data_IF_854387162849
#
_entry.id   IF_854387162849
#
_cell.length_a   1.000
_cell.length_b   1.000
_cell.length_c   1.000
_cell.angle_alpha   90.00
_cell.angle_beta   90.00
_cell.angle_gamma   90.00
#
_symmetry.space_group_name_H-M   'P 1'
#
loop_
_entity.id
_entity.type
_entity.pdbx_description
1 polymer ?
#
# COMPACT_ATOMS: atom_id res chain seq x y z
N UNK A 1 -7.47 12.14 -16.68
CA UNK A 1 -5.79 11.50 -16.83
C UNK A 1 -6.46 10.18 -16.90
N UNK A 2 -6.10 9.20 -18.56
CA UNK A 2 -6.08 8.27 -18.88
C UNK A 2 -5.11 7.28 -18.60
N UNK A 3 -5.38 6.18 -18.46
CA UNK A 3 -4.64 4.68 -18.19
C UNK A 3 -3.26 4.88 -18.86
N UNK A 4 -3.10 5.35 -20.38
CA UNK A 4 -1.92 5.20 -21.10
C UNK A 4 -1.05 6.45 -20.43
N UNK A 5 -1.61 7.56 -19.90
CA UNK A 5 -0.69 9.10 -19.45
C UNK A 5 -0.45 8.30 -18.15
N UNK A 6 -0.82 7.74 -17.10
CA UNK A 6 -0.44 6.92 -15.98
C UNK A 6 0.67 6.01 -16.50
N UNK A 7 0.54 4.95 -17.13
CA UNK A 7 1.22 3.84 -17.60
C UNK A 7 2.83 4.74 -18.21
N UNK A 8 2.26 5.36 -19.09
CA UNK A 8 3.92 6.23 -19.38
C UNK A 8 4.65 7.10 -18.27
N UNK A 9 3.48 7.68 -17.44
CA UNK A 9 4.26 8.43 -16.27
C UNK A 9 5.15 7.33 -15.26
N UNK A 10 4.65 6.40 -14.97
CA UNK A 10 5.07 5.07 -14.16
C UNK A 10 6.68 4.45 -14.74
N UNK A 11 6.66 4.57 -16.28
CA UNK A 11 8.00 3.74 -16.54
C UNK A 11 9.55 4.51 -16.40
N UNK A 12 9.44 5.84 -15.62
CA UNK A 12 10.62 6.26 -15.38
C UNK A 12 10.92 5.96 -13.68
N UNK A 13 9.94 4.98 -13.34
CA UNK A 13 10.74 4.17 -11.57
C UNK A 13 10.56 2.74 -11.61
N UNK A 14 11.00 2.54 -10.82
CA UNK A 14 11.81 1.09 -11.22
C UNK A 14 10.45 0.21 -10.39
N UNK A 15 9.49 -0.08 -11.09
CA UNK A 15 8.44 -0.72 -11.03
C UNK A 15 8.72 -2.33 -11.51
N UNK A 16 8.70 -3.27 -11.08
CA UNK A 16 8.84 -4.23 -11.38
C UNK A 16 7.40 -5.09 -12.47
N UNK A 17 6.28 -5.20 -11.77
CA UNK A 17 4.76 -5.21 -11.99
C UNK A 17 4.53 -4.42 -11.62
N UNK A 18 2.48 -4.01 -12.58
CA UNK A 18 1.58 -3.36 -12.61
C UNK A 18 0.54 -4.09 -13.43
N UNK A 19 -0.75 -3.59 -12.54
CA UNK A 19 -1.67 -3.69 -13.22
C UNK A 19 -2.65 -2.77 -12.85
N UNK A 20 -3.78 -1.75 -13.88
CA UNK A 20 -5.02 -1.49 -13.44
C UNK A 20 -6.33 -2.57 -12.85
N UNK A 21 -6.75 -2.68 -12.05
CA UNK A 21 -7.64 -3.01 -11.21
C UNK A 21 -9.01 -1.91 -10.66
N UNK A 22 -10.15 -2.65 -10.41
CA UNK A 22 -11.48 -2.17 -10.27
C UNK A 22 -11.08 -1.75 -8.83
N UNK A 23 -11.73 -1.24 -8.12
CA UNK A 23 -12.04 -1.66 -6.67
C UNK A 23 -13.02 -2.95 -6.47
N UNK A 24 -14.35 -3.04 -7.22
CA UNK A 24 -14.96 -4.16 -6.93
C UNK A 24 -14.32 -5.74 -7.13
N UNK A 25 -13.11 -5.39 -7.66
CA UNK A 25 -12.63 -6.97 -8.12
C UNK A 25 -11.38 -7.13 -6.42
N UNK A 26 -11.49 -6.16 -5.81
CA UNK A 26 -10.69 -6.24 -4.24
C UNK A 26 -11.59 -7.32 -3.40
N UNK A 27 -11.01 -7.89 -2.90
CA UNK A 27 -11.35 -9.18 -2.01
C UNK A 27 -11.12 -8.29 -0.71
N UNK A 28 -11.93 -8.06 0.48
CA UNK A 28 -11.91 -7.94 1.68
C UNK A 28 -12.42 -8.96 2.99
N UNK A 29 -11.44 -9.23 3.84
CA UNK A 29 -11.44 -10.13 4.75
C UNK A 29 -10.63 -10.09 5.59
N UNK A 30 -11.99 -10.16 6.77
CA UNK A 30 -11.51 -9.77 8.50
C UNK A 30 -10.39 -10.64 8.77
N UNK A 31 -10.18 -12.23 8.09
CA UNK A 31 -8.91 -12.77 8.58
C UNK A 31 -7.64 -12.53 8.68
N UNK A 32 -7.58 -11.45 7.52
CA UNK A 32 -6.22 -10.33 7.23
C UNK A 32 -6.02 -9.78 8.35
N UNK A 33 -7.13 -8.79 8.96
CA UNK A 33 -7.17 -8.26 10.29
C UNK A 33 -6.63 -9.01 11.50
N UNK A 34 -7.34 -10.31 11.29
CA UNK A 34 -6.58 -11.15 12.72
C UNK A 34 -5.18 -11.41 12.59
N UNK A 35 -4.48 -11.53 11.42
CA UNK A 35 -2.55 -11.49 11.31
C UNK A 35 -2.35 -10.07 12.20
N UNK A 36 -2.93 -9.19 11.36
CA UNK A 36 -2.68 -8.04 12.27
C UNK A 36 -2.56 -7.79 13.67
N UNK A 37 -3.44 -8.00 14.38
CA UNK A 37 -3.84 -7.85 15.84
C UNK A 37 -3.05 -9.62 16.31
N UNK A 38 -2.83 -10.44 15.73
CA UNK A 38 -1.94 -11.65 16.48
C UNK A 38 -0.83 -11.81 16.44
N UNK A 39 -0.22 -11.70 14.95
CA UNK A 39 1.50 -11.39 14.34
C UNK A 39 2.34 -10.69 13.93
N UNK A 40 1.48 -8.95 13.73
CA UNK A 40 1.63 -7.92 13.69
C UNK A 40 1.74 -7.12 15.19
N UNK A 41 3.77 -6.91 15.53
CA UNK A 41 3.88 -6.40 16.71
C UNK A 41 3.32 -4.59 16.65
N UNK A 42 3.40 -3.68 15.37
CA UNK A 42 2.93 -2.91 15.23
C UNK A 42 1.42 -2.60 15.34
N UNK A 43 0.87 -3.81 15.96
CA UNK A 43 -0.37 -3.24 15.96
C UNK A 43 -1.15 -2.25 17.12
N UNK A 44 -2.35 -1.13 16.80
CA UNK A 44 -2.55 -0.45 17.76
C UNK A 44 -1.33 0.51 17.84
N UNK A 45 -0.17 0.61 17.04
CA UNK A 45 0.90 1.43 17.49
C UNK A 45 0.81 2.62 16.21
N UNK A 46 0.12 2.71 15.69
CA UNK A 46 0.14 3.97 14.96
C UNK A 46 -1.06 4.00 13.86
N UNK A 47 -1.22 5.38 13.52
CA UNK A 47 -2.73 5.56 12.45
C UNK A 47 -2.82 5.08 10.97
N UNK A 48 -1.87 4.31 10.82
CA UNK A 48 -1.75 3.43 9.56
C UNK A 48 -2.22 1.60 9.90
N UNK A 49 -2.43 1.99 10.87
CA UNK A 49 -2.67 0.11 11.56
C UNK A 49 -4.14 0.27 12.28
N UNK A 50 -4.92 -0.77 12.51
CA UNK A 50 -5.76 -1.22 13.32
C UNK A 50 -5.70 -0.68 14.92
N UNK A 51 -6.54 -0.36 15.16
CA UNK A 51 -7.80 0.10 15.31
C UNK A 51 -7.82 1.23 14.51
N UNK A 52 -6.71 2.10 14.05
CA UNK A 52 -7.35 3.54 13.96
C UNK A 52 -7.52 3.89 12.11
N UNK A 53 -6.96 2.82 11.34
CA UNK A 53 -7.69 2.89 10.07
C UNK A 53 -9.36 2.59 9.80
N UNK A 54 -9.92 2.01 10.88
CA UNK A 54 -10.90 1.51 10.93
C UNK A 54 -11.50 0.26 10.91
N UNK A 55 -12.74 -0.45 10.62
CA UNK A 55 -13.57 -2.04 10.46
C UNK A 55 -13.13 -2.59 9.23
N UNK A 56 -12.63 -3.34 8.44
CA UNK A 56 -13.03 -4.00 7.52
C UNK A 56 -14.28 -3.08 6.62
N UNK A 57 -15.30 -3.39 6.93
CA UNK A 57 -16.55 -2.48 6.68
C UNK A 57 -16.17 -0.96 5.87
N UNK A 58 -15.74 -0.29 6.66
CA UNK A 58 -15.49 1.07 6.65
C UNK A 58 -14.43 1.29 5.46
N UNK A 59 -13.17 1.00 6.03
CA UNK A 59 -11.92 0.22 4.91
C UNK A 59 -12.79 0.14 3.10
N UNK A 60 -13.62 -0.73 3.10
CA UNK A 60 -14.05 -1.27 2.14
C UNK A 60 -14.68 -0.11 1.15
N UNK A 61 -15.47 0.31 2.26
CA UNK A 61 -16.46 1.49 1.79
C UNK A 61 -15.77 2.85 1.12
N UNK A 62 -14.45 3.06 1.99
CA UNK A 62 -13.45 4.24 1.42
C UNK A 62 -12.63 3.48 -0.06
N UNK A 63 -12.64 2.45 0.29
CA UNK A 63 -12.00 2.18 -1.47
C UNK A 63 -12.77 1.88 -2.40
N UNK A 64 -14.28 1.44 -2.00
CA UNK A 64 -15.44 1.46 -3.18
C UNK A 64 -15.73 3.21 -3.22
N UNK A 65 -15.71 4.18 -2.88
CA UNK A 65 -15.53 5.64 -3.01
C UNK A 65 -14.91 6.15 -4.22
N UNK A 66 -13.70 5.42 -4.80
CA UNK A 66 -12.78 5.23 -5.87
C UNK A 66 -13.55 4.65 -7.13
N UNK A 67 -12.89 5.08 -8.52
CA UNK A 67 -13.61 4.62 -9.73
C UNK A 67 -12.53 3.18 -10.50
N UNK A 68 -11.22 3.81 -10.05
CA UNK A 68 -9.66 2.75 -10.51
C UNK A 68 -9.02 2.79 -9.46
N UNK A 69 -7.74 1.74 -9.97
CA UNK A 69 -6.77 1.29 -8.86
C UNK A 69 -5.50 0.92 -9.63
N UNK A 70 -4.30 1.45 -9.26
CA UNK A 70 -3.06 0.96 -9.41
C UNK A 70 -2.66 0.39 -9.03
N UNK A 71 -2.64 -0.61 -9.18
CA UNK A 71 -1.82 -1.57 -7.82
C UNK A 71 -0.39 -2.22 -8.66
N UNK A 72 0.80 -1.76 -8.29
CA UNK A 72 2.11 -2.32 -8.19
C UNK A 72 3.15 -2.58 -7.93
N UNK A 73 4.10 -3.25 -7.79
CA UNK A 73 5.21 -3.74 -7.02
C UNK A 73 6.33 -2.97 -7.58
N UNK A 74 7.15 -2.81 -6.08
CA UNK A 74 8.88 -2.53 -6.46
C UNK A 74 9.90 -3.96 -5.92
N UNK A 75 10.53 -4.63 -6.53
CA UNK A 75 11.62 -5.30 -6.23
C UNK A 75 12.88 -4.38 -5.44
N UNK A 76 13.53 -5.56 -4.41
CA UNK A 76 15.05 -4.68 -3.76
C UNK A 76 15.94 -5.94 -3.07
N UNK A 77 17.32 -6.11 -3.61
CA UNK A 77 17.71 -6.89 -3.30
C UNK A 77 18.22 -7.35 -1.73
N UNK A 78 18.17 -7.87 -1.40
CA UNK A 78 18.82 -8.82 0.10
C UNK A 78 19.62 -9.72 0.19
N UNK A 79 20.54 -9.57 1.30
CA UNK A 79 21.42 -10.80 1.63
C UNK A 79 20.53 -11.77 2.05
N UNK A 80 19.53 -11.72 3.05
CA UNK A 80 18.75 -12.74 3.62
C UNK A 80 17.25 -12.28 3.76
N UNK A 81 16.01 -12.84 3.03
CA UNK A 81 14.75 -12.59 3.17
C UNK A 81 14.12 -13.07 4.43
N UNK A 82 15.23 -13.35 5.11
CA UNK A 82 14.10 -13.68 6.45
C UNK A 82 14.82 -12.13 7.61
N UNK A 83 15.60 -11.74 7.24
CA UNK A 83 15.81 -10.60 7.93
C UNK A 83 14.77 -9.54 7.92
N UNK A 84 14.54 -9.33 9.10
CA UNK A 84 13.67 -8.38 8.70
C UNK A 84 13.75 -6.91 8.96
N UNK A 85 15.07 -6.71 9.82
CA UNK A 85 15.34 -5.25 10.16
C UNK A 85 16.45 -5.24 8.63
N UNK A 86 17.01 -5.67 7.76
CA UNK A 86 17.26 -5.65 6.15
C UNK A 86 15.96 -5.66 5.32
N UNK A 87 15.31 -5.95 4.90
CA UNK A 87 14.09 -6.11 4.45
C UNK A 87 13.68 -4.89 4.43
N UNK A 88 12.99 -4.47 5.85
CA UNK A 88 12.34 -3.23 6.06
C UNK A 88 13.19 -1.57 5.53
N UNK A 89 14.39 -2.02 5.89
CA UNK A 89 15.44 -0.96 5.42
C UNK A 89 14.94 -0.49 3.68
N UNK A 90 14.79 -1.30 3.19
CA UNK A 90 14.02 -1.19 1.17
C UNK A 90 13.13 -0.75 1.02
N UNK A 91 12.25 -1.27 2.26
CA UNK A 91 10.81 -0.56 2.20
C UNK A 91 10.71 0.96 2.08
N UNK A 92 11.77 2.03 2.25
CA UNK A 92 12.22 3.40 2.16
C UNK A 92 11.72 4.19 0.24
N UNK A 93 12.60 3.31 -0.42
CA UNK A 93 12.65 3.66 -1.54
C UNK A 93 11.22 3.12 -2.58
N UNK A 94 10.49 2.26 -1.98
CA UNK A 94 8.96 1.46 -2.37
C UNK A 94 8.46 2.46 -2.17
N UNK A 95 8.01 3.26 -0.78
CA UNK A 95 7.39 4.23 -0.32
C UNK A 95 7.56 5.68 -0.88
N UNK A 96 8.76 5.64 -1.57
CA UNK A 96 8.95 7.06 -1.92
C UNK A 96 8.25 6.81 -3.31
N UNK A 97 8.27 6.22 -4.15
CA UNK A 97 7.60 5.51 -5.37
C UNK A 97 6.55 5.94 -5.42
N UNK A 98 5.91 4.96 -4.40
CA UNK A 98 3.78 5.81 -4.00
C UNK A 98 3.78 6.96 -3.72
N UNK A 99 4.55 7.88 -3.25
CA UNK A 99 4.19 9.10 -2.92
C UNK A 99 4.10 9.70 -4.27
N UNK A 100 5.48 9.73 -5.12
CA UNK A 100 5.60 10.63 -6.61
C UNK A 100 4.42 10.26 -7.48
N UNK A 101 3.98 8.80 -7.55
CA UNK A 101 3.00 8.59 -8.02
C UNK A 101 1.82 9.41 -7.60
N UNK A 102 1.25 9.27 -6.53
CA UNK A 102 0.20 9.69 -6.14
C UNK A 102 -0.04 10.88 -5.95
N UNK A 103 1.40 11.91 -5.63
CA UNK A 103 1.49 12.97 -6.10
C UNK A 103 1.30 13.77 -7.63
N UNK A 104 1.71 12.50 -8.20
CA UNK A 104 1.61 13.03 -9.51
C UNK A 104 0.21 13.49 -10.11
N UNK A 105 -0.67 11.86 -9.42
CA UNK A 105 -2.28 11.92 -10.47
C UNK A 105 -2.95 13.09 -9.37
N UNK A 106 -2.83 13.41 -8.35
CA UNK A 106 -2.95 14.52 -7.72
C UNK A 106 -3.06 15.97 -8.11
N UNK A 107 -1.91 16.19 -9.00
CA UNK A 107 -1.38 17.58 -9.32
C UNK A 107 -1.98 17.39 -10.91
N UNK A 108 -2.90 16.55 -11.43
CA UNK A 108 -3.63 16.15 -12.46
C UNK A 108 -4.56 16.18 -12.15
N UNK A 109 -5.26 16.69 -10.89
CA UNK A 109 -6.97 16.88 -10.05
C UNK A 109 -7.09 15.85 -9.98
N UNK A 110 -6.91 14.72 -9.79
CA UNK A 110 -7.55 13.62 -9.19
C UNK A 110 -7.56 13.17 -7.92
N UNK A 111 -8.64 12.66 -6.95
CA UNK A 111 -8.70 12.54 -6.02
C UNK A 111 -7.92 11.25 -5.57
N UNK A 112 -7.61 11.02 -5.08
CA UNK A 112 -6.56 9.77 -4.54
C UNK A 112 -6.48 9.11 -3.30
N UNK A 113 -6.71 8.11 -2.53
CA UNK A 113 -6.24 7.17 -1.51
C UNK A 113 -5.42 6.24 -1.86
N UNK A 114 -3.23 6.21 -1.47
CA UNK A 114 -2.76 5.14 -1.05
C UNK A 114 -2.27 4.60 -0.35
N UNK A 115 -2.71 3.29 -0.61
CA UNK A 115 -2.07 2.31 0.55
C UNK A 115 -1.02 1.28 -0.03
N UNK A 116 0.18 1.16 1.18
CA UNK A 116 1.53 0.64 0.46
C UNK A 116 1.67 -0.48 1.79
N UNK A 117 2.71 -1.33 1.60
CA UNK A 117 3.54 -2.31 2.10
C UNK A 117 3.77 -1.62 3.98
N UNK A 118 3.23 -2.50 4.61
CA UNK A 118 4.04 -2.33 6.32
C UNK A 118 3.18 -1.16 6.74
N UNK A 119 3.25 -1.04 8.11
CA UNK A 119 3.28 -0.21 9.21
C UNK A 119 4.26 1.38 8.74
N UNK A 120 3.48 2.10 8.83
CA UNK A 120 3.94 3.35 8.42
C UNK A 120 5.20 4.09 9.63
N UNK A 121 6.34 4.59 9.23
CA UNK A 121 7.41 4.75 10.16
C UNK A 121 8.22 6.45 9.86
N UNK A 122 7.36 7.11 9.43
CA UNK A 122 7.37 8.44 9.19
C UNK A 122 8.06 9.27 10.48
N UNK A 123 7.92 8.96 11.65
CA UNK A 123 8.19 9.94 12.79
C UNK A 123 8.43 8.98 13.84
N UNK A 124 9.76 9.18 14.69
CA UNK A 124 10.27 8.29 15.50
C UNK A 124 9.42 7.63 16.90
N UNK A 125 8.37 8.34 16.79
CA UNK A 125 7.08 7.82 18.06
C UNK A 125 5.69 8.57 16.98
N UNK A 126 4.90 7.80 16.76
CA UNK A 126 3.54 8.17 16.46
C UNK A 126 3.00 8.92 17.81
N UNK A 127 1.74 9.29 17.31
CA UNK A 127 0.77 10.54 18.65
C UNK A 127 -0.19 9.55 18.53
N UNK A 128 -0.53 8.54 17.88
CA UNK A 128 -1.84 7.49 18.34
C UNK A 128 -1.44 7.29 19.50
N UNK A 129 -2.91 6.94 20.34
CA UNK A 129 -3.82 7.61 20.07
C UNK A 129 -4.59 8.85 20.38
N UNK A 130 -3.44 9.48 21.04
CA UNK A 130 -3.76 10.66 21.53
C UNK A 130 -3.75 12.54 20.72
N UNK A 131 -3.74 12.37 19.81
CA UNK A 131 -3.23 13.52 18.67
C UNK A 131 -3.14 13.18 17.34
N UNK A 132 -3.42 13.94 16.41
CA UNK A 132 -3.30 13.92 15.11
C UNK A 132 -2.22 13.20 14.48
N UNK A 133 -2.49 12.43 13.28
CA UNK A 133 -0.93 12.57 12.25
C UNK A 133 -0.48 13.72 11.94
N UNK A 134 1.40 13.60 12.32
CA UNK A 134 1.97 14.89 11.90
C UNK A 134 2.18 14.93 10.36
N UNK A 135 1.99 13.71 9.70
CA UNK A 135 2.50 13.80 8.23
C UNK A 135 1.26 13.11 7.40
N UNK A 136 -0.14 13.55 7.76
CA UNK A 136 -1.44 13.35 6.98
C UNK A 136 -1.49 12.81 5.16
N UNK A 137 -0.08 14.24 4.77
CA UNK A 137 -0.39 13.95 3.44
C UNK A 137 0.56 12.78 2.64
N UNK A 138 1.52 12.13 3.62
CA UNK A 138 2.69 11.44 3.51
C UNK A 138 2.10 10.06 4.05
N UNK A 139 1.38 9.99 5.37
CA UNK A 139 1.18 8.43 5.11
C UNK A 139 0.00 7.55 5.03
N UNK A 140 0.92 6.78 4.66
CA UNK A 140 -0.06 5.44 3.83
C UNK A 140 -0.36 4.64 4.82
N UNK A 141 -1.40 3.75 5.04
CA UNK A 141 -2.00 2.87 5.65
C UNK A 141 -1.58 1.28 5.31
N UNK A 142 -1.50 0.49 5.70
CA UNK A 142 -1.13 -0.74 5.17
C UNK A 142 -2.13 -1.51 4.69
N UNK A 143 -1.69 -2.61 3.30
CA UNK A 143 -2.91 -2.93 2.24
C UNK A 143 -3.51 -3.53 3.65
N UNK A 144 -2.95 -4.76 4.01
CA UNK A 144 -3.54 -5.79 5.16
C UNK A 144 -4.34 -5.05 6.47
N UNK A 145 -4.03 -4.29 6.66
CA UNK A 145 -4.57 -2.90 7.47
C UNK A 145 -6.15 -2.48 7.05
N UNK A 146 -6.20 -2.73 5.93
CA UNK A 146 -7.80 -2.77 5.13
C UNK A 146 -8.52 -3.97 4.92
N UNK A 147 -7.79 -4.88 5.40
CA UNK A 147 -8.18 -5.91 5.30
C UNK A 147 -8.31 -7.01 3.88
N UNK A 148 -7.37 -6.19 2.91
CA UNK A 148 -7.45 -6.83 1.46
C UNK A 148 -6.63 -8.13 1.37
N UNK A 149 -7.08 -8.77 0.78
CA UNK A 149 -6.40 -10.32 0.32
C UNK A 149 -5.63 -9.86 -0.74
N UNK A 150 -4.42 -9.15 -0.31
CA UNK A 150 -3.40 -9.29 -1.60
C UNK A 150 -2.50 -10.17 -2.41
N UNK A 151 -2.66 -11.86 -2.12
CA UNK A 151 -2.57 -12.49 -2.72
C UNK A 151 -3.61 -12.90 -3.47
N UNK A 152 -4.82 -12.50 -3.72
CA UNK A 152 -5.89 -12.29 -4.59
C UNK A 152 -5.79 -12.12 -5.83
N UNK A 153 -5.35 -10.52 -5.09
CA UNK A 153 -4.73 -9.22 -6.62
C UNK A 153 -3.62 -9.81 -7.77
N UNK A 154 -2.75 -10.65 -6.25
CA UNK A 154 -1.39 -11.17 -7.37
C UNK A 154 -1.50 -12.05 -7.92
N UNK A 155 -2.55 -13.26 -8.14
CA UNK A 155 -3.37 -14.09 -8.92
C UNK A 155 -3.83 -13.59 -9.62
N UNK A 156 -4.94 -13.14 -9.35
CA UNK A 156 -5.83 -12.92 -10.90
C UNK A 156 -4.77 -11.78 -11.82
N UNK A 157 -4.18 -11.39 -11.71
CA UNK A 157 -3.20 -10.53 -12.67
C UNK A 157 -1.87 -10.91 -13.11
N UNK A 158 -1.72 -12.12 -12.73
CA UNK A 158 -0.60 -13.27 -12.97
C UNK A 158 0.67 -12.79 -12.72
N UNK A 159 0.88 -11.48 -11.88
CA UNK A 159 2.36 -11.15 -10.59
C UNK A 159 2.53 -11.99 -9.61
N UNK A 160 4.25 -11.38 -9.68
CA UNK A 160 4.99 -12.53 -9.00
C UNK A 160 4.87 -12.57 -7.65
N UNK A 161 4.88 -13.36 -6.42
CA UNK A 161 4.61 -12.67 -4.72
C UNK A 161 5.80 -13.26 -4.76
N UNK A 162 6.90 -14.24 -5.12
CA UNK A 162 7.84 -14.82 -4.80
C UNK A 162 9.27 -14.65 -5.38
N UNK A 163 10.47 -14.25 -5.42
CA UNK A 163 11.46 -14.05 -6.23
C UNK A 163 12.81 -14.99 -5.71
N UNK A 164 12.62 -15.40 -4.73
CA UNK A 164 13.97 -16.12 -3.97
C UNK A 164 14.50 -15.63 -2.50
N UNK A 165 15.10 -16.27 -1.81
CA UNK A 165 15.52 -15.75 -0.85
C UNK A 165 16.41 -14.48 -0.82
N UNK A 166 16.50 -14.05 -1.73
CA UNK A 166 17.66 -12.73 -2.03
C UNK A 166 16.86 -11.46 -2.47
N UNK A 167 15.59 -11.15 -2.61
CA UNK A 167 14.52 -10.46 -3.37
C UNK A 167 13.79 -10.60 -2.44
N UNK A 168 13.21 -8.82 -2.21
CA UNK A 168 11.91 -8.54 -1.45
C UNK A 168 10.89 -8.04 -2.38
N UNK A 169 9.76 -8.54 -2.60
CA UNK A 169 8.64 -7.58 -2.86
C UNK A 169 7.80 -6.48 -2.71
N UNK A 170 7.58 -5.55 -3.09
CA UNK A 170 6.86 -4.51 -2.13
C UNK A 170 5.87 -4.02 -3.23
N UNK A 171 4.54 -3.87 -2.43
CA UNK A 171 3.54 -3.83 -2.93
C UNK A 171 2.68 -2.41 -2.79
N UNK A 172 2.26 -1.48 -3.50
CA UNK A 172 1.32 -0.25 -3.07
C UNK A 172 -0.05 -0.50 -4.14
N UNK A 173 -1.37 -0.27 -3.51
CA UNK A 173 -2.15 0.32 -4.14
C UNK A 173 -2.89 1.88 -4.24
N UNK A 174 -2.96 2.65 -5.09
CA UNK A 174 -3.74 3.86 -5.35
C UNK A 174 -4.52 3.79 -6.35
N UNK A 175 -5.80 4.16 -5.20
CA UNK A 175 -7.25 4.49 -5.50
C UNK A 175 -7.40 5.79 -6.22
N UNK A 176 -8.05 5.72 -7.32
CA UNK A 176 -8.17 7.05 -7.86
C UNK A 176 -9.94 7.66 -8.17
N UNK A 177 -10.08 8.43 -8.38
CA UNK A 177 -11.61 9.15 -9.77
C UNK A 177 -10.96 10.34 -9.55
N UNK A 178 -11.66 10.86 -10.65
CA UNK A 178 -12.10 12.34 -11.39
C UNK A 178 -12.34 13.44 -9.83
N UNK A 179 -11.93 14.54 -9.75
CA UNK A 179 -12.87 15.23 -8.72
C UNK A 179 -13.89 16.02 -8.57
#
# INVERSE_FOLDING_TARGET
MTQTEIEEYITQFPIYQYAFVKPEDIEFNDRVRQICKKECSRYGASWSCPPAVGTVEICKERCMNYDHVLFFSSIAEVDNIMDMDETLKTKSEHEKITREIEQHLKDKTLLTFALSSDSCQLCDKCTYPRGGCRHLELMHPCIESHGIVVANLIEKNMMDYYLGEHMVIWFSMIFYKES
#
